data_IF_154192075591
#
_entry.id   IF_154192075591
#
_cell.length_a   1.000
_cell.length_b   1.000
_cell.length_c   1.000
_cell.angle_alpha   90.00
_cell.angle_beta   90.00
_cell.angle_gamma   90.00
#
_symmetry.space_group_name_H-M   'P 1'
#
loop_
_entity.id
_entity.type
_entity.pdbx_description
1 polymer ?
#
# COMPACT_ATOMS: atom_id res chain seq x y z
N UNK A 1 17.40 -33.30 3.23
CA UNK A 1 17.98 -31.96 3.28
C UNK A 1 17.53 -31.08 1.49
N UNK A 2 17.35 -32.19 0.30
CA UNK A 2 16.73 -31.55 -0.71
C UNK A 2 15.51 -30.52 -0.85
N UNK A 3 14.29 -31.50 -0.20
CA UNK A 3 13.06 -31.12 0.52
C UNK A 3 12.99 -29.68 0.78
N UNK A 4 13.81 -29.66 1.98
CA UNK A 4 13.98 -28.11 2.61
C UNK A 4 14.71 -27.20 1.80
N UNK A 5 15.59 -27.74 1.27
CA UNK A 5 16.10 -26.42 0.07
C UNK A 5 15.53 -25.89 -1.14
N UNK A 6 14.88 -26.95 -1.69
CA UNK A 6 13.42 -26.51 -2.47
C UNK A 6 12.47 -25.36 -1.80
N UNK A 7 11.79 -25.90 -0.61
CA UNK A 7 11.24 -25.45 0.24
C UNK A 7 11.86 -23.58 0.36
N UNK A 8 12.67 -23.66 0.92
CA UNK A 8 13.68 -22.34 1.06
C UNK A 8 13.83 -21.34 -0.34
N UNK A 9 14.04 -22.11 -1.40
CA UNK A 9 14.28 -21.64 -2.39
C UNK A 9 12.78 -20.96 -3.31
N UNK A 10 11.83 -21.37 -3.29
CA UNK A 10 10.69 -21.12 -3.35
C UNK A 10 9.82 -20.35 -2.37
N UNK A 11 10.22 -20.35 -1.21
CA UNK A 11 10.10 -18.96 -0.18
C UNK A 11 10.85 -17.73 -0.87
N UNK A 12 12.05 -17.83 -1.23
CA UNK A 12 12.82 -16.49 -1.51
C UNK A 12 12.47 -16.01 -2.96
N UNK A 13 12.07 -16.99 -3.81
CA UNK A 13 11.49 -16.65 -5.01
C UNK A 13 9.90 -15.76 -4.93
N UNK A 14 9.37 -16.26 -4.00
CA UNK A 14 8.14 -15.69 -3.85
C UNK A 14 8.48 -14.88 -2.88
N UNK A 15 9.17 -14.24 -2.08
CA UNK A 15 9.58 -13.15 -1.47
C UNK A 15 9.85 -11.62 -2.29
N UNK A 16 10.99 -12.42 -3.38
CA UNK A 16 11.17 -11.10 -4.66
C UNK A 16 10.33 -10.86 -5.27
N UNK A 17 9.68 -12.14 -5.98
CA UNK A 17 8.10 -11.21 -6.63
C UNK A 17 7.57 -10.41 -5.92
N UNK A 18 7.06 -10.78 -4.93
CA UNK A 18 6.15 -10.11 -3.79
C UNK A 18 6.82 -9.07 -4.04
N UNK A 19 8.02 -8.68 -3.52
CA UNK A 19 8.99 -7.68 -3.27
C UNK A 19 8.85 -6.41 -4.65
N UNK A 20 9.22 -6.88 -5.48
CA UNK A 20 9.35 -6.26 -6.87
C UNK A 20 7.55 -5.79 -7.32
N UNK A 21 6.41 -6.70 -6.96
CA UNK A 21 5.41 -6.34 -6.97
C UNK A 21 4.80 -5.14 -6.49
N UNK A 22 5.42 -5.11 -5.28
CA UNK A 22 5.18 -3.76 -4.35
C UNK A 22 6.15 -2.75 -4.45
N UNK A 23 7.03 -2.76 -5.08
CA UNK A 23 8.32 -2.24 -5.23
C UNK A 23 7.56 -0.97 -6.45
N UNK A 24 6.98 -1.40 -7.61
CA UNK A 24 5.90 -1.05 -8.67
C UNK A 24 5.17 0.11 -8.30
N UNK A 25 4.76 -0.01 -6.89
CA UNK A 25 3.56 1.23 -6.25
C UNK A 25 4.15 2.34 -5.24
N UNK A 26 4.15 3.13 -5.95
CA UNK A 26 4.80 4.52 -4.97
C UNK A 26 4.13 4.34 -3.48
N UNK A 27 5.47 4.68 -2.93
CA UNK A 27 5.43 4.61 -1.27
C UNK A 27 4.76 6.06 -0.87
N UNK A 28 3.84 5.57 0.05
CA UNK A 28 3.43 7.16 0.56
C UNK A 28 3.78 7.76 1.62
N UNK A 29 3.93 6.82 2.83
CA UNK A 29 4.13 6.81 4.15
C UNK A 29 5.00 5.15 4.34
N UNK A 30 5.83 5.54 5.28
CA UNK A 30 6.35 4.45 6.11
C UNK A 30 6.35 4.48 7.84
N UNK A 31 5.96 3.67 8.25
CA UNK A 31 6.08 4.09 9.70
C UNK A 31 6.78 2.94 10.06
N UNK A 32 6.98 3.10 11.50
CA UNK A 32 7.89 1.41 12.21
C UNK A 32 8.97 1.87 12.94
N UNK A 33 10.00 1.03 13.58
CA UNK A 33 11.17 1.35 14.12
C UNK A 33 12.10 -0.28 14.23
N UNK A 34 13.29 0.20 13.41
CA UNK A 34 13.99 -1.65 13.81
C UNK A 34 13.72 -1.89 12.35
N UNK A 35 13.70 -3.15 12.38
CA UNK A 35 13.58 -3.63 11.62
C UNK A 35 12.18 -4.36 11.15
N UNK A 36 11.33 -3.88 11.37
CA UNK A 36 9.57 -3.98 11.04
C UNK A 36 9.26 -2.68 11.11
N UNK A 37 8.75 -2.46 9.78
CA UNK A 37 8.13 -1.39 9.25
C UNK A 37 6.65 -1.77 8.98
N UNK A 38 5.79 -0.68 8.76
CA UNK A 38 4.65 -0.91 7.48
C UNK A 38 4.63 0.72 6.61
N UNK A 39 4.51 -0.11 5.65
CA UNK A 39 4.49 0.49 4.55
C UNK A 39 2.93 1.07 4.03
N UNK A 40 2.38 2.46 3.74
CA UNK A 40 1.42 2.37 3.23
C UNK A 40 1.57 2.85 1.52
N UNK A 41 1.26 2.26 0.64
CA UNK A 41 1.34 2.57 -0.79
C UNK A 41 0.43 2.93 -1.85
N UNK A 42 0.38 3.44 -2.68
CA UNK A 42 -0.71 3.89 -3.71
C UNK A 42 0.03 3.79 -5.50
N UNK A 43 -0.86 3.59 -5.89
CA UNK A 43 -0.90 3.36 -7.65
C UNK A 43 -2.76 4.19 -7.91
N UNK A 44 -2.65 4.82 -8.91
CA UNK A 44 -3.59 4.97 -9.75
C UNK A 44 -3.36 4.65 -11.47
N UNK A 45 -4.62 3.84 -11.66
CA UNK A 45 -5.06 3.49 -13.14
C UNK A 45 -5.96 3.23 -13.39
N UNK A 46 -6.06 2.68 -14.54
CA UNK A 46 -6.64 1.84 -15.50
C UNK A 46 -7.50 0.44 -15.83
N UNK A 47 -8.02 0.27 -15.14
CA UNK A 47 -8.53 -1.14 -14.94
C UNK A 47 -9.38 -1.48 -15.72
N UNK A 48 -9.36 -2.50 -16.19
CA UNK A 48 -10.22 -3.04 -17.59
C UNK A 48 -11.07 -4.13 -16.73
N UNK A 49 -12.78 -3.66 -16.66
CA UNK A 49 -13.16 -4.57 -16.00
C UNK A 49 -14.03 -5.69 -17.03
N UNK A 50 -15.10 -6.72 -16.87
CA UNK A 50 -15.60 -7.58 -17.72
C UNK A 50 -16.52 -6.27 -18.41
N UNK A 51 -16.92 -7.02 -19.90
CA UNK A 51 -17.68 -6.13 -20.96
C UNK A 51 -18.75 -6.03 -20.49
N UNK A 52 -19.64 -6.85 -19.62
CA UNK A 52 -20.34 -6.71 -19.35
C UNK A 52 -21.21 -5.43 -18.31
N UNK A 53 -20.18 -4.85 -17.63
CA UNK A 53 -19.75 -3.53 -17.11
C UNK A 53 -19.66 -2.64 -17.25
N UNK A 54 -18.55 -2.94 -18.18
CA UNK A 54 -18.12 -1.87 -18.78
C UNK A 54 -17.57 -1.95 -20.31
N UNK A 55 -17.60 -1.13 -21.28
CA UNK A 55 -16.45 -1.10 -22.33
C UNK A 55 -15.08 -1.18 -22.41
N UNK A 56 -15.27 0.25 -21.61
CA UNK A 56 -13.96 0.38 -21.58
C UNK A 56 -13.44 0.74 -20.30
N UNK A 57 -11.54 0.75 -20.10
CA UNK A 57 -11.27 0.81 -19.00
C UNK A 57 -11.73 2.32 -18.04
N UNK A 58 -11.69 1.66 -16.62
CA UNK A 58 -12.24 2.67 -15.79
C UNK A 58 -11.27 3.14 -14.38
N UNK A 59 -11.23 4.70 -14.01
CA UNK A 59 -9.96 4.97 -13.65
C UNK A 59 -10.17 4.48 -11.77
N UNK A 60 -9.08 3.97 -11.14
CA UNK A 60 -8.81 3.22 -9.94
C UNK A 60 -7.77 3.94 -9.24
N UNK A 61 -7.93 3.88 -8.18
CA UNK A 61 -7.13 4.52 -7.28
C UNK A 61 -7.24 2.91 -5.77
N UNK A 62 -5.71 2.64 -6.26
CA UNK A 62 -5.22 1.31 -5.29
C UNK A 62 -4.28 1.79 -4.09
N UNK A 63 -5.48 1.52 -2.78
CA UNK A 63 -4.45 1.30 -1.50
C UNK A 63 -3.62 0.46 -1.30
N UNK A 64 -2.57 0.11 -0.94
CA UNK A 64 -1.30 -1.14 -0.13
C UNK A 64 -0.73 -0.58 1.14
N UNK A 65 -1.09 -1.55 2.03
CA UNK A 65 -0.59 -1.85 3.52
C UNK A 65 0.10 -2.70 3.04
N UNK A 66 1.52 -2.76 3.35
CA UNK A 66 2.58 -3.66 3.64
C UNK A 66 3.62 -3.96 4.72
N UNK A 67 3.34 -4.66 5.56
CA UNK A 67 4.27 -5.11 6.72
C UNK A 67 5.44 -5.81 6.16
N UNK A 68 6.60 -4.97 6.41
CA UNK A 68 7.99 -5.20 5.85
C UNK A 68 8.93 -6.14 7.38
N UNK A 69 9.90 -6.83 7.54
CA UNK A 69 10.33 -7.05 8.50
C UNK A 69 11.86 -7.28 7.80
N UNK A 70 13.00 -6.61 7.84
CA UNK A 70 14.27 -6.46 7.22
C UNK A 70 14.18 -6.46 5.99
N UNK A 71 13.61 -5.84 5.49
CA UNK A 71 13.05 -5.69 3.77
C UNK A 71 12.17 -7.06 2.91
N UNK A 72 11.83 -7.79 3.99
CA UNK A 72 11.24 -8.91 3.88
C UNK A 72 9.53 -9.02 3.61
N UNK A 73 8.50 -9.14 3.13
CA UNK A 73 7.46 -8.27 2.56
C UNK A 73 7.10 -9.54 3.39
N UNK A 74 6.46 -9.78 4.84
CA UNK A 74 5.60 -10.89 5.85
C UNK A 74 4.04 -10.58 5.24
N UNK A 75 3.44 -9.45 5.19
CA UNK A 75 1.75 -9.34 4.83
C UNK A 75 1.65 -8.30 4.05
N UNK A 76 0.50 -8.39 3.03
CA UNK A 76 0.08 -7.29 2.34
C UNK A 76 -1.43 -7.17 2.09
N UNK A 77 -1.71 -6.07 2.58
CA UNK A 77 -3.66 -5.79 2.70
C UNK A 77 -3.54 -4.70 1.52
N UNK A 78 -4.64 -5.39 0.39
CA UNK A 78 -4.91 -3.93 -0.61
C UNK A 78 -6.23 -3.71 -0.47
N UNK A 79 -6.51 -2.60 -0.63
CA UNK A 79 -8.17 -1.83 -1.08
C UNK A 79 -7.80 -0.68 -2.36
N UNK A 80 -9.37 -0.82 -3.08
CA UNK A 80 -9.25 -0.23 -4.34
C UNK A 80 -10.23 0.32 -4.45
N UNK A 81 -10.67 1.65 -4.74
CA UNK A 81 -12.02 2.76 -4.90
C UNK A 81 -12.05 2.85 -6.99
N UNK A 82 -13.21 2.46 -6.97
CA UNK A 82 -13.80 3.46 -8.29
C UNK A 82 -13.50 4.92 -8.03
N UNK A 83 -12.72 5.52 -9.30
CA UNK A 83 -12.93 7.21 -9.55
C UNK A 83 -13.37 7.80 -10.38
N UNK A 84 -14.47 8.90 -10.47
CA UNK A 84 -15.15 9.32 -11.10
C UNK A 84 -14.63 9.38 -12.27
N UNK A 85 -15.25 9.75 -13.41
CA UNK A 85 -15.10 9.53 -14.75
C UNK A 85 -14.50 10.84 -15.41
N UNK A 86 -14.25 12.01 -14.55
CA UNK A 86 -13.73 13.25 -14.81
C UNK A 86 -12.05 12.71 -14.42
N UNK A 87 -11.90 11.75 -13.56
CA UNK A 87 -10.46 11.86 -13.14
C UNK A 87 -9.56 10.98 -14.37
N UNK A 88 -10.28 10.72 -15.21
CA UNK A 88 -9.41 9.90 -16.67
C UNK A 88 -8.63 11.41 -16.90
N UNK A 89 -9.17 12.39 -16.97
CA UNK A 89 -8.10 13.53 -17.61
C UNK A 89 -7.15 14.23 -16.94
N UNK A 90 -6.85 13.84 -15.50
CA UNK A 90 -5.86 13.86 -14.66
C UNK A 90 -5.28 13.43 -13.58
N UNK A 91 -5.45 11.48 -14.04
CA UNK A 91 -5.26 10.48 -13.72
C UNK A 91 -3.76 10.70 -12.77
N UNK A 92 -2.71 11.37 -12.98
CA UNK A 92 -1.80 11.24 -12.51
C UNK A 92 -1.15 12.26 -11.83
N UNK A 93 -2.20 13.55 -11.59
CA UNK A 93 -2.39 14.84 -10.68
C UNK A 93 -3.25 14.70 -10.09
N UNK A 94 -4.09 13.40 -9.87
CA UNK A 94 -4.74 13.42 -8.19
C UNK A 94 -4.02 13.14 -7.16
N UNK A 95 -4.78 14.32 -6.26
CA UNK A 95 -4.06 14.18 -5.04
C UNK A 95 -4.35 13.10 -4.05
N UNK A 96 -3.65 12.52 -2.69
CA UNK A 96 -3.65 11.86 -2.15
C UNK A 96 -4.63 12.05 -1.07
N UNK A 97 -4.93 13.25 -1.10
CA UNK A 97 -6.26 13.40 0.09
C UNK A 97 -7.50 13.59 -0.32
N UNK A 98 -7.53 13.32 -1.95
CA UNK A 98 -8.57 13.82 -2.71
C UNK A 98 -10.08 13.22 -2.57
N UNK A 99 -9.51 11.94 -2.63
CA UNK A 99 -10.40 10.66 -2.43
C UNK A 99 -10.37 9.97 -0.98
N UNK A 100 -10.09 10.27 -0.21
CA UNK A 100 -9.25 9.76 1.39
C UNK A 100 -10.18 9.41 1.77
N UNK A 101 -11.54 9.59 2.24
CA UNK A 101 -12.90 9.30 3.22
C UNK A 101 -13.41 8.13 2.05
N UNK A 102 -13.24 7.43 1.04
CA UNK A 102 -13.58 6.50 0.29
C UNK A 102 -12.84 5.37 0.73
N UNK A 103 -11.84 5.41 1.55
CA UNK A 103 -10.63 4.51 1.91
C UNK A 103 -10.93 3.98 3.70
N UNK A 104 -11.14 2.41 3.49
CA UNK A 104 -11.47 2.27 4.87
C UNK A 104 -10.34 2.67 5.62
N UNK A 105 -10.62 3.23 7.08
CA UNK A 105 -9.50 4.11 8.11
C UNK A 105 -7.57 3.90 8.19
N UNK A 106 -7.84 2.24 7.97
CA UNK A 106 -6.45 1.74 8.00
C UNK A 106 -5.92 2.17 6.45
N UNK A 107 -6.65 2.71 5.10
CA UNK A 107 -5.95 3.29 3.92
C UNK A 107 -6.15 4.68 4.04
N UNK A 108 -6.77 5.47 4.90
CA UNK A 108 -6.49 6.61 5.21
C UNK A 108 -5.70 7.23 5.18
N UNK A 109 -4.51 8.64 4.73
CA UNK A 109 -3.88 9.32 4.56
C UNK A 109 -3.68 9.87 6.21
N UNK A 110 -5.11 10.55 6.16
CA UNK A 110 -5.48 11.70 6.93
C UNK A 110 -5.13 10.88 8.35
N UNK A 111 -5.99 9.52 8.73
CA UNK A 111 -5.60 8.44 9.68
C UNK A 111 -4.47 8.50 10.65
N UNK A 112 -3.73 8.37 9.18
CA UNK A 112 -2.39 7.63 9.72
C UNK A 112 -1.65 9.14 10.31
N UNK A 113 -2.15 10.26 9.86
CA UNK A 113 -1.03 11.59 10.27
C UNK A 113 -1.77 11.73 11.80
N UNK A 114 -3.05 11.74 12.07
CA UNK A 114 -3.67 11.84 13.45
C UNK A 114 -3.18 11.03 14.83
N UNK A 115 -2.75 9.62 14.28
CA UNK A 115 -2.46 8.58 14.84
C UNK A 115 -1.25 8.89 15.21
N UNK A 116 -0.20 9.46 14.89
CA UNK A 116 1.08 10.30 15.52
C UNK A 116 1.23 10.58 16.42
N UNK A 117 0.53 12.42 16.81
CA UNK A 117 1.25 13.05 17.43
C UNK A 117 1.24 12.63 18.95
N UNK A 118 0.17 11.54 19.18
CA UNK A 118 0.77 11.24 20.69
C UNK A 118 1.41 10.55 20.91
N UNK A 119 2.45 9.48 20.01
CA UNK A 119 3.53 9.07 20.28
C UNK A 119 4.24 9.82 20.40
N UNK A 120 4.69 11.31 20.10
CA UNK A 120 5.78 11.97 20.21
C UNK A 120 5.31 12.86 21.76
N UNK A 121 4.82 12.79 22.76
CA UNK A 121 4.77 13.32 23.79
C UNK A 121 4.87 12.30 24.82
N UNK A 122 5.11 10.82 25.10
CA UNK A 122 5.32 9.98 25.99
C UNK A 122 6.99 9.57 25.95
N UNK A 123 7.66 10.30 25.87
CA UNK A 123 9.28 10.62 26.14
C UNK A 123 10.10 11.72 26.62
N UNK A 124 9.65 12.28 27.64
CA UNK A 124 10.64 12.80 28.79
C UNK A 124 10.63 11.99 29.89
N UNK A 125 11.17 11.68 30.85
CA UNK A 125 11.19 11.32 32.21
C UNK A 125 12.27 12.67 32.32
N UNK A 126 11.78 13.53 33.40
CA UNK A 126 12.45 14.53 33.82
C UNK A 126 13.07 13.25 35.22
N UNK A 127 14.19 13.79 34.33
CA UNK A 127 15.93 13.66 35.53
C UNK A 127 16.03 15.20 36.16
#
# INVERSE_FOLDING_TARGET
MLVATVIVLVLMLRAIYVGAKVGRVTLIRRSGRGLLHVELRRCVYMERLPAYISQFPVPREMRMRVVRMAGIVLWRETCSIALPDEACSHLADISIQEYDEQFPRWARVRALIEAEPERSLRGRPSH
#
